data_IF_480278717249
#
_entry.id   IF_480278717249
#
_cell.length_a   1.000
_cell.length_b   1.000
_cell.length_c   1.000
_cell.angle_alpha   90.00
_cell.angle_beta   90.00
_cell.angle_gamma   90.00
#
_symmetry.space_group_name_H-M   'P 1'
#
loop_
_entity.id
_entity.type
_entity.pdbx_description
1 polymer ?
#
# COMPACT_ATOMS: atom_id res chain seq x y z
N UNK A 1 -18.25 1.01 14.70
CA UNK A 1 -17.47 -0.51 14.40
C UNK A 1 -16.65 0.20 13.83
N UNK A 2 -15.20 -0.28 13.42
CA UNK A 2 -13.71 -0.21 12.81
C UNK A 2 -14.08 -1.60 12.17
N UNK A 3 -14.11 -1.61 10.71
CA UNK A 3 -13.95 -3.18 10.31
C UNK A 3 -12.55 -3.39 10.38
N UNK A 4 -12.52 -4.69 10.62
CA UNK A 4 -11.51 -5.88 11.01
C UNK A 4 -10.88 -5.91 9.33
N UNK A 5 -9.37 -5.36 9.47
CA UNK A 5 -8.62 -6.08 8.65
C UNK A 5 -8.48 -7.37 8.11
N UNK A 6 -8.29 -7.90 6.81
CA UNK A 6 -8.31 -9.07 6.20
C UNK A 6 -7.65 -9.97 6.56
N UNK A 7 -6.16 -9.57 7.38
CA UNK A 7 -5.64 -10.06 8.07
C UNK A 7 -6.05 -10.94 9.12
N UNK A 8 -6.88 -10.74 9.89
CA UNK A 8 -7.50 -10.92 11.30
C UNK A 8 -8.31 -12.28 10.86
N UNK A 9 -9.20 -11.97 9.69
CA UNK A 9 -9.93 -12.88 8.92
C UNK A 9 -9.25 -14.45 8.51
N UNK A 10 -8.08 -14.00 8.06
CA UNK A 10 -7.00 -15.48 7.53
C UNK A 10 -6.32 -15.56 9.12
N UNK A 11 -6.16 -15.17 9.56
CA UNK A 11 -5.08 -15.60 10.99
C UNK A 11 -6.70 -16.43 11.83
N UNK A 12 -7.95 -16.11 11.90
CA UNK A 12 -8.57 -16.82 12.40
C UNK A 12 -8.99 -17.93 11.63
N UNK A 13 -8.84 -17.95 9.94
CA UNK A 13 -8.93 -19.14 9.09
C UNK A 13 -7.74 -20.11 9.31
N UNK A 14 -6.54 -19.71 9.33
CA UNK A 14 -5.17 -20.56 9.92
C UNK A 14 -5.77 -20.98 10.74
N UNK A 15 -6.03 -20.44 12.09
CA UNK A 15 -5.87 -21.36 13.27
C UNK A 15 -7.00 -22.03 13.51
N UNK A 16 -7.87 -21.84 12.62
CA UNK A 16 -9.20 -22.96 12.43
C UNK A 16 -8.49 -24.04 11.78
N UNK A 17 -7.76 -24.14 10.26
CA UNK A 17 -6.89 -25.06 9.78
C UNK A 17 -5.89 -26.04 10.64
N UNK A 18 -4.79 -24.63 11.51
CA UNK A 18 -4.44 -25.40 12.19
C UNK A 18 -4.70 -26.51 13.49
N UNK A 19 -5.81 -26.05 14.11
CA UNK A 19 -6.40 -27.20 15.09
C UNK A 19 -6.99 -28.34 14.20
N UNK A 20 -7.20 -28.23 12.99
CA UNK A 20 -7.06 -29.54 12.63
C UNK A 20 -6.19 -30.45 12.16
N UNK A 21 -5.23 -29.63 11.73
CA UNK A 21 -4.19 -30.37 11.31
C UNK A 21 -3.65 -31.32 13.18
N UNK A 22 -3.71 -30.61 14.29
CA UNK A 22 -3.22 -30.86 15.57
C UNK A 22 -4.92 -32.18 15.87
N UNK A 23 -5.66 -32.23 15.06
CA UNK A 23 -6.75 -32.93 15.58
C UNK A 23 -7.03 -34.28 14.46
N UNK A 24 -6.13 -33.80 13.46
CA UNK A 24 -6.12 -35.25 12.56
C UNK A 24 -5.14 -36.00 12.52
N UNK A 25 -4.34 -35.60 12.79
CA UNK A 25 -2.69 -36.15 13.12
C UNK A 25 -2.75 -36.68 14.60
N UNK A 26 -3.58 -37.71 15.72
CA UNK A 26 -3.32 -38.20 16.53
C UNK A 26 -2.35 -38.75 16.46
N UNK A 27 -0.78 -38.36 16.84
CA UNK A 27 0.56 -38.83 17.41
C UNK A 27 0.91 -37.90 18.48
N UNK A 28 0.54 -37.79 19.87
CA UNK A 28 1.02 -37.80 20.79
C UNK A 28 1.30 -38.84 21.68
N UNK A 29 2.40 -39.49 21.19
CA UNK A 29 3.30 -40.45 22.46
C UNK A 29 4.33 -39.92 21.81
N UNK A 30 4.91 -38.69 23.43
CA UNK A 30 6.05 -38.11 23.06
C UNK A 30 6.32 -36.58 23.13
N UNK A 31 5.09 -36.46 23.45
CA UNK A 31 4.94 -34.78 24.27
C UNK A 31 5.32 -35.09 26.00
N UNK A 32 6.43 -35.87 26.43
CA UNK A 32 6.42 -35.59 27.88
C UNK A 32 7.91 -34.40 27.93
N UNK A 33 7.36 -33.56 27.32
CA UNK A 33 8.86 -32.54 27.96
C UNK A 33 8.48 -30.94 27.39
N UNK A 34 7.47 -30.26 28.36
CA UNK A 34 7.65 -28.74 28.31
C UNK A 34 6.62 -27.93 26.93
N UNK A 35 5.78 -28.42 26.45
CA UNK A 35 4.91 -27.68 25.71
C UNK A 35 3.74 -26.92 26.29
N UNK A 36 3.79 -26.17 26.78
CA UNK A 36 2.89 -25.35 27.81
C UNK A 36 1.55 -24.71 26.75
N UNK A 37 1.67 -25.15 25.50
CA UNK A 37 0.39 -24.15 24.63
C UNK A 37 -0.55 -25.51 24.43
N UNK A 38 -1.25 -25.20 25.55
CA UNK A 38 -2.79 -24.92 25.27
C UNK A 38 -3.19 -23.41 24.90
N UNK A 39 -3.84 -23.83 24.04
CA UNK A 39 -4.55 -22.43 23.31
C UNK A 39 -5.14 -21.41 24.69
N UNK A 40 -4.88 -20.65 24.84
CA UNK A 40 -4.74 -20.36 26.19
C UNK A 40 -6.95 -19.95 25.98
N UNK A 41 -7.36 -19.87 26.71
CA UNK A 41 -8.90 -19.84 27.27
C UNK A 41 -9.48 -18.51 26.82
N UNK A 42 -8.27 -17.68 27.32
CA UNK A 42 -8.19 -15.90 26.87
C UNK A 42 -8.76 -15.80 25.54
N UNK A 43 -7.70 -16.48 24.01
CA UNK A 43 -8.15 -16.99 22.92
C UNK A 43 -9.23 -16.94 22.30
N UNK A 44 -9.79 -18.03 22.92
CA UNK A 44 -10.86 -18.90 22.24
C UNK A 44 -12.02 -17.66 22.14
N UNK A 45 -12.18 -17.14 23.57
CA UNK A 45 -12.95 -16.05 24.23
C UNK A 45 -13.29 -14.85 23.17
N UNK A 46 -12.40 -14.35 22.64
CA UNK A 46 -11.90 -13.39 22.07
C UNK A 46 -12.49 -13.92 20.45
N UNK A 47 -12.03 -14.59 19.79
CA UNK A 47 -12.19 -15.74 18.64
C UNK A 47 -13.89 -15.44 18.87
N UNK A 48 -14.68 -15.84 19.97
CA UNK A 48 -16.03 -16.49 19.71
C UNK A 48 -16.69 -14.58 20.09
N UNK A 49 -15.93 -13.94 20.78
CA UNK A 49 -16.56 -12.49 20.74
C UNK A 49 -16.60 -11.89 19.15
N UNK A 50 -15.81 -12.31 18.37
CA UNK A 50 -15.46 -11.79 17.02
C UNK A 50 -16.56 -12.14 16.50
N UNK A 51 -16.96 -13.80 16.52
CA UNK A 51 -17.69 -13.83 15.67
C UNK A 51 -18.80 -13.78 15.96
N UNK A 52 -19.46 -13.48 17.44
CA UNK A 52 -20.78 -12.90 18.05
C UNK A 52 -20.89 -11.04 16.98
N UNK A 53 -19.70 -10.89 15.96
CA UNK A 53 -19.95 -9.04 16.53
C UNK A 53 -20.25 -9.05 14.53
N UNK A 54 -19.88 -10.17 14.03
CA UNK A 54 -19.98 -10.43 12.62
C UNK A 54 -21.70 -11.00 12.15
N UNK A 55 -22.46 -10.96 13.02
CA UNK A 55 -24.38 -11.54 12.87
C UNK A 55 -24.28 -12.93 12.91
N UNK A 56 -23.38 -13.66 13.18
CA UNK A 56 -23.76 -15.52 13.69
C UNK A 56 -24.14 -15.16 14.52
N UNK A 57 -24.61 -14.65 15.63
CA UNK A 57 -25.32 -14.59 16.74
C UNK A 57 -26.51 -16.20 16.90
N UNK A 58 -26.40 -16.92 16.17
CA UNK A 58 -27.25 -17.96 15.90
C UNK A 58 -26.34 -19.27 16.31
N UNK A 59 -25.07 -18.75 15.58
CA UNK A 59 -24.14 -19.55 15.82
C UNK A 59 -22.99 -19.77 17.57
N UNK A 60 -23.29 -19.04 17.82
CA UNK A 60 -22.75 -18.62 19.15
C UNK A 60 -23.33 -19.27 20.44
N UNK A 61 -24.95 -19.14 20.25
CA UNK A 61 -25.48 -20.06 21.33
C UNK A 61 -25.35 -21.58 20.98
N UNK A 62 -25.65 -21.93 20.00
CA UNK A 62 -24.99 -23.69 20.04
C UNK A 62 -23.76 -24.28 20.58
N UNK A 63 -22.78 -23.71 20.58
CA UNK A 63 -21.39 -23.44 21.01
C UNK A 63 -21.24 -23.94 22.27
N UNK A 64 -21.29 -25.49 22.57
CA UNK A 64 -20.35 -26.03 23.82
C UNK A 64 -19.63 -25.06 24.71
N UNK A 65 -19.74 -25.11 26.13
CA UNK A 65 -19.17 -24.49 26.94
C UNK A 65 -17.22 -24.67 26.90
N UNK A 66 -16.42 -23.43 26.85
CA UNK A 66 -15.15 -23.69 26.80
C UNK A 66 -15.02 -24.70 27.85
N UNK A 67 -14.31 -26.03 27.38
CA UNK A 67 -13.64 -27.25 28.25
C UNK A 67 -13.49 -28.69 27.41
N UNK A 68 -12.41 -28.19 25.97
CA UNK A 68 -12.32 -28.98 25.20
C UNK A 68 -12.13 -30.44 25.18
N UNK A 69 -13.22 -31.37 25.07
CA UNK A 69 -12.47 -32.00 24.46
C UNK A 69 -12.72 -32.34 23.09
N UNK A 70 -11.68 -33.08 21.94
CA UNK A 70 -11.60 -32.95 21.23
C UNK A 70 -12.64 -33.40 20.15
N UNK A 71 -14.06 -33.86 20.55
CA UNK A 71 -15.11 -33.41 20.03
C UNK A 71 -15.77 -32.18 19.62
N UNK A 72 -15.70 -31.58 21.22
CA UNK A 72 -16.38 -29.99 20.46
C UNK A 72 -15.23 -29.02 19.64
N UNK A 73 -13.84 -29.22 19.40
CA UNK A 73 -13.60 -29.11 18.07
C UNK A 73 -13.65 -29.43 16.87
N UNK A 74 -14.06 -30.69 16.59
CA UNK A 74 -15.04 -31.09 15.83
C UNK A 74 -16.53 -30.47 14.73
N UNK A 75 -17.28 -30.38 15.93
CA UNK A 75 -18.25 -29.57 15.87
C UNK A 75 -18.16 -27.86 16.14
N UNK A 76 -17.13 -27.08 16.15
CA UNK A 76 -17.02 -25.88 15.35
C UNK A 76 -16.02 -26.18 14.04
N UNK A 77 -15.27 -27.34 13.70
CA UNK A 77 -14.74 -27.31 12.31
C UNK A 77 -16.00 -27.16 11.07
N UNK A 78 -17.27 -28.09 11.77
CA UNK A 78 -18.01 -29.00 11.21
C UNK A 78 -19.17 -27.30 10.92
N UNK A 79 -19.38 -26.67 11.57
CA UNK A 79 -20.08 -25.38 11.71
C UNK A 79 -19.37 -24.09 10.78
N UNK A 80 -18.27 -24.30 11.34
CA UNK A 80 -17.37 -22.83 11.23
C UNK A 80 -16.90 -22.55 9.25
N UNK A 81 -16.57 -23.60 9.01
CA UNK A 81 -15.66 -23.99 7.60
C UNK A 81 -17.16 -24.04 6.71
N UNK A 82 -18.30 -24.11 6.85
CA UNK A 82 -19.24 -24.31 5.46
C UNK A 82 -19.44 -22.57 5.76
N UNK A 83 -19.81 -22.05 6.76
CA UNK A 83 -19.79 -20.53 6.81
C UNK A 83 -18.63 -19.19 6.66
N UNK A 84 -17.56 -19.94 6.73
CA UNK A 84 -16.64 -19.23 5.95
C UNK A 84 -16.41 -19.45 4.69
N UNK A 85 -16.14 -21.01 4.27
CA UNK A 85 -16.73 -20.98 2.72
C UNK A 85 -17.77 -20.60 1.94
N UNK A 86 -19.04 -20.47 2.50
CA UNK A 86 -19.83 -19.86 2.13
C UNK A 86 -20.07 -18.38 2.04
N UNK A 87 -19.64 -17.99 2.80
CA UNK A 87 -19.27 -16.16 2.79
C UNK A 87 -18.00 -16.07 1.80
N UNK A 88 -17.00 -16.93 2.18
CA UNK A 88 -15.69 -16.66 1.24
C UNK A 88 -16.18 -16.91 -0.20
N UNK A 89 -17.30 -17.44 -0.94
CA UNK A 89 -18.09 -17.24 -2.09
C UNK A 89 -17.90 -16.03 -2.37
N UNK A 90 -18.24 -15.25 -1.36
CA UNK A 90 -19.06 -14.08 -1.67
C UNK A 90 -17.91 -12.99 -1.47
N UNK A 91 -16.68 -13.32 -1.06
CA UNK A 91 -15.54 -12.29 -0.90
C UNK A 91 -14.58 -12.61 -1.86
N UNK A 92 -14.15 -11.70 -2.42
CA UNK A 92 -12.82 -11.42 -2.80
C UNK A 92 -11.64 -10.67 -2.31
N UNK A 93 -10.75 -12.09 -2.30
CA UNK A 93 -9.90 -11.53 -1.42
C UNK A 93 -8.87 -11.43 -1.85
N UNK A 94 -7.75 -10.78 -2.02
CA UNK A 94 -7.14 -9.98 -2.90
C UNK A 94 -5.70 -10.08 -2.42
N UNK A 95 -4.34 -10.70 -2.22
CA UNK A 95 -3.32 -11.03 -1.46
C UNK A 95 -2.55 -9.76 -2.05
N UNK A 96 -1.49 -9.44 -1.32
CA UNK A 96 -0.13 -8.20 -1.96
C UNK A 96 0.13 -9.26 -2.32
N UNK A 97 1.03 -8.61 -3.45
CA UNK A 97 2.09 -9.73 -4.13
C UNK A 97 3.50 -9.03 -3.55
N UNK A 98 4.47 -9.79 -3.73
CA UNK A 98 5.57 -9.63 -2.73
C UNK A 98 6.89 -8.36 -3.33
N UNK A 99 6.74 -7.44 -3.00
CA UNK A 99 7.32 -6.47 -3.68
C UNK A 99 8.73 -5.91 -3.08
N UNK A 100 9.74 -4.97 -3.79
CA UNK A 100 10.79 -4.69 -3.47
C UNK A 100 10.67 -4.02 -2.69
N UNK A 101 9.57 -3.01 -2.59
CA UNK A 101 9.44 -2.07 -1.07
C UNK A 101 8.30 -2.40 -0.49
N UNK A 102 8.47 -2.09 0.99
CA UNK A 102 7.59 -2.65 1.94
C UNK A 102 6.29 -2.32 1.42
N UNK A 103 5.39 -3.27 1.36
CA UNK A 103 3.74 -3.34 0.97
C UNK A 103 2.98 -2.55 2.04
N UNK A 104 3.58 -2.29 3.41
CA UNK A 104 2.13 -2.06 4.46
C UNK A 104 2.83 -0.49 4.27
N UNK A 105 3.70 0.10 3.45
CA UNK A 105 4.26 1.47 3.58
C UNK A 105 3.82 2.18 2.37
N UNK A 106 3.80 0.92 0.90
CA UNK A 106 3.14 1.47 -0.11
C UNK A 106 1.39 1.46 -0.32
N UNK A 107 0.47 0.60 0.41
CA UNK A 107 -1.03 0.57 0.30
C UNK A 107 -1.36 1.52 1.34
N UNK A 108 -0.70 1.68 2.60
CA UNK A 108 -1.12 2.67 3.83
C UNK A 108 -0.36 4.25 4.11
N UNK A 109 0.37 3.92 4.07
CA UNK A 109 1.47 5.08 4.35
C UNK A 109 2.73 5.50 3.42
N UNK A 110 2.54 5.94 2.29
CA UNK A 110 3.12 5.78 1.38
C UNK A 110 4.47 7.19 1.16
N UNK A 111 3.78 7.96 2.54
CA UNK A 111 4.86 8.95 2.68
C UNK A 111 5.83 8.69 3.49
N UNK A 112 5.95 7.98 4.37
CA UNK A 112 6.81 7.06 4.53
C UNK A 112 8.02 6.61 3.65
N UNK A 113 7.70 6.60 2.55
CA UNK A 113 8.50 6.64 1.35
C UNK A 113 9.53 7.20 0.61
N UNK A 114 9.50 8.40 0.94
CA UNK A 114 9.88 10.07 0.52
C UNK A 114 10.38 10.80 1.87
N UNK A 115 11.28 11.29 1.84
CA UNK A 115 12.53 12.16 2.34
C UNK A 115 11.53 13.63 3.51
N UNK A 116 11.73 13.33 4.98
CA UNK A 116 10.72 14.15 5.58
C UNK A 116 10.37 14.83 5.17
N UNK A 117 8.76 15.15 5.86
CA UNK A 117 7.92 16.35 5.03
C UNK A 117 7.61 16.64 3.57
N UNK A 118 8.61 15.71 2.67
CA UNK A 118 8.45 15.82 1.51
C UNK A 118 6.88 15.71 0.84
N UNK A 119 6.22 14.08 1.28
CA UNK A 119 5.07 14.31 0.59
C UNK A 119 4.12 14.78 1.01
N UNK A 120 3.46 15.61 2.38
CA UNK A 120 3.00 16.30 3.35
C UNK A 120 2.84 17.67 2.50
N UNK A 121 3.98 17.93 1.18
CA UNK A 121 4.05 19.63 1.16
C UNK A 121 3.60 18.95 -0.21
N UNK A 122 3.44 18.17 -1.01
CA UNK A 122 2.79 18.05 -2.20
C UNK A 122 1.41 18.59 -2.22
N UNK A 123 1.29 18.91 -3.40
CA UNK A 123 0.04 19.62 -3.84
C UNK A 123 -0.96 17.96 -3.60
N UNK A 124 -2.26 18.36 -3.56
CA UNK A 124 -3.01 17.16 -3.02
C UNK A 124 -2.95 16.11 -4.05
N UNK A 125 -3.06 16.56 -5.52
CA UNK A 125 -3.09 16.00 -6.95
C UNK A 125 -2.38 14.97 -6.66
N UNK A 126 -0.86 15.31 -6.24
CA UNK A 126 0.14 14.81 -6.58
C UNK A 126 0.57 13.47 -4.87
N UNK A 127 -0.33 13.91 -3.66
CA UNK A 127 -0.11 12.91 -2.76
C UNK A 127 -1.35 11.82 -2.69
N UNK A 128 -2.62 12.29 -4.00
CA UNK A 128 -3.26 11.23 -4.35
C UNK A 128 -3.03 10.30 -5.13
N UNK A 129 -2.49 10.76 -6.35
CA UNK A 129 -1.66 9.93 -7.49
C UNK A 129 0.08 9.22 -6.94
N UNK A 130 0.37 9.63 -6.03
CA UNK A 130 1.78 8.61 -5.71
C UNK A 130 0.75 7.75 -4.04
N UNK A 131 -0.20 8.06 -3.40
CA UNK A 131 -1.04 6.86 -2.98
C UNK A 131 -1.51 5.70 -3.81
N UNK A 132 -2.24 6.30 -5.00
CA UNK A 132 -2.63 4.91 -6.30
C UNK A 132 -1.55 4.57 -6.31
N UNK A 133 -0.44 5.51 -6.89
CA UNK A 133 0.68 4.13 -7.62
C UNK A 133 1.22 3.34 -6.84
N UNK A 134 1.27 3.30 -4.97
CA UNK A 134 1.42 2.72 -4.02
C UNK A 134 0.70 1.13 -4.13
N UNK A 135 -0.43 1.52 -4.53
CA UNK A 135 -1.90 0.77 -4.39
C UNK A 135 -1.71 -0.27 -6.02
N UNK A 136 -1.32 0.47 -6.40
CA UNK A 136 -1.35 -0.07 -8.02
C UNK A 136 0.04 -1.19 -8.00
N UNK A 137 0.96 -0.61 -7.36
CA UNK A 137 2.37 -1.81 -6.70
C UNK A 137 1.53 -2.98 -5.93
N UNK A 138 0.91 -2.98 -4.84
CA UNK A 138 0.41 -3.79 -3.89
C UNK A 138 -0.54 -4.96 -4.86
N UNK A 139 -0.72 -4.67 -5.66
CA UNK A 139 -2.20 -5.13 -6.27
C UNK A 139 -1.38 -6.01 -7.92
N UNK A 140 -0.62 -5.89 -7.83
CA UNK A 140 0.23 -5.63 -9.62
C UNK A 140 -0.76 -5.40 -10.58
N UNK A 141 -0.47 -3.58 -10.60
CA UNK A 141 -1.33 -3.12 -11.86
C UNK A 141 -0.03 -2.07 -12.33
N UNK A 142 1.17 -2.64 -13.07
CA UNK A 142 2.29 -1.95 -12.86
C UNK A 142 1.98 -0.75 -13.80
N UNK A 143 1.20 -1.10 -14.92
CA UNK A 143 1.05 0.27 -16.11
C UNK A 143 0.42 1.32 -15.09
N UNK A 144 -0.92 1.19 -14.59
CA UNK A 144 -1.73 2.03 -13.96
C UNK A 144 -0.70 2.67 -12.79
N UNK A 145 0.05 1.97 -12.14
CA UNK A 145 1.01 2.71 -10.89
C UNK A 145 1.63 3.73 -12.26
N UNK A 146 2.67 3.30 -13.24
CA UNK A 146 3.17 4.43 -13.90
C UNK A 146 2.45 6.00 -14.33
N UNK A 147 1.20 5.72 -14.88
CA UNK A 147 0.24 6.36 -14.88
C UNK A 147 0.43 7.38 -13.90
N UNK A 148 -0.10 6.90 -12.93
CA UNK A 148 0.03 7.64 -11.56
C UNK A 148 0.91 8.28 -11.33
N UNK A 149 2.24 7.77 -11.42
CA UNK A 149 3.94 8.45 -10.88
C UNK A 149 4.06 9.44 -12.32
N UNK A 150 3.42 9.41 -13.21
CA UNK A 150 3.67 10.37 -14.21
C UNK A 150 3.01 11.43 -13.86
N UNK A 151 1.73 11.11 -13.43
CA UNK A 151 1.20 12.55 -13.18
C UNK A 151 1.45 13.15 -12.08
N UNK A 152 1.84 12.36 -10.93
CA UNK A 152 2.19 12.88 -9.56
C UNK A 152 3.69 13.59 -9.55
N UNK A 153 4.57 13.03 -10.67
CA UNK A 153 5.72 13.60 -10.95
C UNK A 153 5.39 15.17 -11.53
N UNK A 154 4.67 14.65 -12.59
CA UNK A 154 4.24 16.28 -13.47
C UNK A 154 3.56 17.66 -12.73
N UNK A 155 2.57 16.78 -11.34
CA UNK A 155 2.22 18.09 -11.04
C UNK A 155 3.00 18.69 -10.01
N UNK A 156 4.29 17.84 -9.30
CA UNK A 156 5.37 18.75 -8.57
C UNK A 156 6.15 19.48 -9.53
N UNK A 157 6.59 18.78 -10.35
CA UNK A 157 7.35 19.57 -11.70
C UNK A 157 6.45 21.21 -12.01
N UNK A 158 5.48 21.10 -11.82
CA UNK A 158 4.21 22.53 -12.19
C UNK A 158 4.58 23.23 -10.93
N UNK A 159 4.14 22.55 -9.85
CA UNK A 159 4.39 23.69 -8.74
C UNK A 159 6.15 24.37 -8.53
N UNK A 160 6.79 23.31 -8.95
CA UNK A 160 8.31 24.09 -8.93
C UNK A 160 8.19 24.80 -10.06
N UNK A 161 7.93 24.84 -11.11
CA UNK A 161 7.42 25.99 -12.10
C UNK A 161 6.60 27.08 -11.69
N UNK A 162 5.65 27.25 -11.34
CA UNK A 162 4.97 28.05 -10.64
C UNK A 162 5.47 28.88 -9.53
N UNK A 163 6.53 28.41 -8.61
CA UNK A 163 7.02 28.55 -7.83
C UNK A 163 8.08 29.41 -7.97
N UNK A 164 9.31 29.29 -9.07
CA UNK A 164 10.24 30.06 -9.57
C UNK A 164 9.38 31.06 -10.55
N UNK A 165 8.39 31.05 -11.34
CA UNK A 165 8.11 32.00 -12.37
C UNK A 165 7.32 32.43 -12.34
N UNK A 166 5.91 32.39 -10.85
CA UNK A 166 4.70 33.14 -11.18
C UNK A 166 3.57 33.17 -12.04
N UNK A 167 4.32 32.18 -12.89
CA UNK A 167 3.07 31.86 -14.18
C UNK A 167 2.65 30.96 -14.32
N UNK A 168 1.51 30.76 -14.32
CA UNK A 168 0.08 29.11 -14.53
C UNK A 168 0.65 28.54 -15.48
N UNK A 169 1.04 27.33 -14.96
CA UNK A 169 1.42 25.96 -15.68
C UNK A 169 0.19 24.91 -16.60
N UNK A 170 -0.75 25.76 -16.70
CA UNK A 170 -2.14 24.65 -16.90
C UNK A 170 -1.82 24.50 -18.67
N UNK A 171 -1.25 25.04 -19.34
CA UNK A 171 -1.06 25.16 -20.92
C UNK A 171 0.20 24.98 -21.12
N UNK A 172 1.19 24.78 -20.42
CA UNK A 172 2.66 24.30 -20.82
C UNK A 172 3.11 22.90 -20.69
N UNK A 173 3.61 21.69 -21.67
CA UNK A 173 3.98 20.72 -21.70
C UNK A 173 5.05 20.60 -20.36
N UNK A 174 5.56 19.49 -20.21
CA UNK A 174 6.52 18.96 -19.54
C UNK A 174 8.10 19.61 -19.94
N UNK A 175 8.18 19.42 -21.26
CA UNK A 175 9.66 19.84 -21.77
C UNK A 175 9.56 21.33 -21.87
N UNK A 176 8.96 22.38 -22.17
CA UNK A 176 8.68 23.51 -22.09
C UNK A 176 9.04 23.80 -20.31
N UNK A 177 8.44 23.29 -19.53
CA UNK A 177 8.38 23.85 -18.26
C UNK A 177 10.49 23.67 -17.83
N UNK A 178 10.45 22.82 -18.47
CA UNK A 178 12.23 22.30 -18.26
C UNK A 178 13.26 23.96 -18.99
N UNK A 179 12.63 23.87 -19.97
CA UNK A 179 13.16 24.79 -20.83
C UNK A 179 13.38 26.28 -20.18
N UNK A 180 12.14 26.18 -19.80
CA UNK A 180 11.57 28.20 -19.20
C UNK A 180 12.46 28.03 -18.18
N UNK A 181 12.35 26.86 -17.12
CA UNK A 181 13.17 27.19 -15.53
C UNK A 181 14.97 27.45 -16.09
N UNK A 182 15.38 26.23 -17.24
CA UNK A 182 17.04 26.39 -17.20
C UNK A 182 17.06 27.98 -17.76
N UNK A 183 16.18 28.69 -18.78
CA UNK A 183 16.34 29.97 -19.01
C UNK A 183 16.43 30.68 -17.97
N UNK A 184 15.38 31.03 -17.21
CA UNK A 184 15.25 31.63 -15.93
C UNK A 184 16.27 32.26 -15.16
N UNK A 185 17.23 30.75 -14.64
CA UNK A 185 18.18 30.90 -14.16
C UNK A 185 17.84 31.85 -12.49
N UNK A 186 16.68 31.58 -11.89
CA UNK A 186 16.49 32.43 -10.72
C UNK A 186 17.30 31.75 -9.03
N UNK A 187 16.64 30.56 -9.36
CA UNK A 187 16.86 29.43 -8.70
C UNK A 187 18.33 28.38 -9.14
N UNK A 188 19.48 27.84 -8.17
CA UNK A 188 20.29 27.18 -8.92
C UNK A 188 20.00 25.80 -8.61
N UNK A 189 19.10 25.56 -9.67
CA UNK A 189 18.51 24.17 -9.72
C UNK A 189 19.62 22.82 -10.80
N UNK A 190 20.06 21.88 -9.64
CA UNK A 190 20.85 21.18 -9.94
C UNK A 190 20.94 20.82 -11.81
N UNK A 191 22.01 20.61 -11.86
CA UNK A 191 21.72 20.30 -13.97
C UNK A 191 21.76 18.49 -13.66
N UNK A 192 21.80 17.89 -12.63
CA UNK A 192 21.56 16.43 -12.15
C UNK A 192 19.54 16.28 -12.29
N UNK A 193 19.14 16.79 -11.70
CA UNK A 193 17.79 17.36 -11.55
C UNK A 193 17.34 17.49 -12.84
N UNK A 194 17.50 18.17 -13.24
CA UNK A 194 16.94 18.65 -15.35
C UNK A 194 17.28 17.31 -16.12
N UNK A 195 18.27 16.71 -15.90
CA UNK A 195 18.43 15.85 -16.62
C UNK A 195 18.10 14.43 -16.23
N UNK A 196 18.05 13.96 -14.87
CA UNK A 196 16.58 13.11 -14.03
C UNK A 196 15.36 13.47 -14.91
N UNK A 197 14.90 14.69 -14.84
CA UNK A 197 13.50 14.89 -15.37
C UNK A 197 13.48 14.75 -16.83
N UNK A 198 14.07 14.97 -17.22
CA UNK A 198 14.26 14.56 -18.80
C UNK A 198 14.01 13.21 -19.22
N UNK A 199 15.24 12.87 -18.83
CA UNK A 199 15.18 11.07 -18.30
C UNK A 199 13.58 10.81 -18.11
N UNK A 200 12.86 11.45 -17.19
CA UNK A 200 11.42 10.44 -16.81
C UNK A 200 11.05 10.96 -18.19
N UNK A 201 11.06 11.85 -18.69
CA UNK A 201 9.86 12.36 -19.65
C UNK A 201 10.18 11.70 -21.01
N UNK A 202 11.03 11.66 -21.62
CA UNK A 202 11.43 10.85 -22.43
C UNK A 202 11.31 9.09 -22.47
N UNK A 203 11.85 8.89 -21.45
CA UNK A 203 12.04 7.15 -21.28
C UNK A 203 11.05 6.86 -20.84
N UNK A 204 9.66 7.91 -19.68
CA UNK A 204 8.81 6.70 -19.06
C UNK A 204 6.94 7.53 -19.39
N UNK A 205 7.43 9.16 -19.02
CA UNK A 205 6.06 9.59 -19.23
C UNK A 205 5.77 9.72 -20.95
N UNK A 206 6.87 9.95 -21.49
CA UNK A 206 6.15 9.86 -23.38
C UNK A 206 5.64 8.50 -23.66
N UNK A 207 6.35 7.53 -23.45
CA UNK A 207 5.65 6.01 -23.61
C UNK A 207 4.17 5.73 -23.11
N UNK A 208 4.59 5.89 -21.34
CA UNK A 208 3.30 5.66 -20.74
C UNK A 208 2.25 6.07 -21.85
N UNK A 209 2.29 7.45 -22.22
CA UNK A 209 0.70 8.07 -22.81
C UNK A 209 0.53 7.02 -24.34
N UNK A 210 1.29 6.32 -24.93
CA UNK A 210 1.21 5.75 -25.78
C UNK A 210 0.44 4.31 -25.61
N UNK A 211 -0.74 4.01 -26.01
CA UNK A 211 -1.55 2.34 -25.43
C UNK A 211 -0.38 1.42 -25.77
N UNK A 212 0.59 1.47 -26.71
CA UNK A 212 1.29 0.16 -26.71
C UNK A 212 2.46 -0.01 -25.38
N UNK A 213 3.07 0.62 -24.75
CA UNK A 213 3.44 0.86 -23.37
C UNK A 213 2.95 0.25 -22.28
N UNK A 214 3.39 -1.02 -22.18
CA UNK A 214 2.71 -1.89 -20.74
C UNK A 214 3.90 -2.10 -20.25
N UNK A 215 3.81 -1.59 -18.48
CA UNK A 215 4.78 -1.90 -17.83
C UNK A 215 4.85 -3.49 -17.24
N UNK A 216 5.73 -4.07 -16.48
CA UNK A 216 5.61 -5.15 -15.87
C UNK A 216 6.04 -4.49 -14.19
N UNK A 217 5.79 -5.24 -13.11
CA UNK A 217 5.76 -4.91 -12.04
C UNK A 217 7.56 -4.53 -11.83
N UNK A 218 8.34 -4.85 -11.88
CA UNK A 218 9.85 -4.77 -11.05
C UNK A 218 10.26 -3.30 -12.48
N UNK A 219 9.55 -2.71 -13.38
CA UNK A 219 9.93 -1.95 -14.52
C UNK A 219 9.40 -0.30 -13.58
N UNK A 220 7.87 -0.47 -13.00
CA UNK A 220 7.28 -0.08 -12.10
C UNK A 220 7.73 -0.21 -10.80
N UNK A 221 8.17 -0.44 -10.08
CA UNK A 221 8.81 -0.19 -8.79
C UNK A 221 10.06 0.42 -9.02
N UNK A 222 10.81 0.52 -10.16
CA UNK A 222 12.14 0.91 -10.38
C UNK A 222 12.13 2.60 -10.81
N UNK A 223 10.63 2.49 -11.45
CA UNK A 223 10.25 3.71 -11.35
C UNK A 223 9.49 4.45 -10.68
N UNK A 224 9.29 4.22 -9.45
CA UNK A 224 8.79 4.31 -8.65
C UNK A 224 10.14 5.46 -7.43
N UNK A 225 11.11 4.58 -7.49
CA UNK A 225 12.29 5.44 -6.91
C UNK A 225 12.33 6.45 -7.64
N UNK A 226 13.08 6.31 -9.00
CA UNK A 226 13.11 7.18 -9.62
C UNK A 226 12.32 8.71 -9.37
N UNK A 227 10.77 8.79 -9.35
CA UNK A 227 9.98 9.30 -8.92
C UNK A 227 9.95 9.99 -7.85
N UNK A 228 10.00 9.45 -6.57
CA UNK A 228 10.51 9.49 -5.20
C UNK A 228 11.90 10.62 -5.71
N UNK A 229 12.47 10.47 -5.93
CA UNK A 229 14.35 11.06 -6.02
C UNK A 229 13.52 12.25 -6.50
N UNK A 230 13.57 12.49 -7.48
CA UNK A 230 13.08 13.84 -8.06
C UNK A 230 11.94 14.54 -7.21
N UNK A 231 11.03 14.20 -6.89
CA UNK A 231 10.09 14.49 -5.86
C UNK A 231 10.86 15.17 -4.78
N UNK A 232 11.52 14.20 -3.74
CA UNK A 232 12.40 14.85 -2.96
C UNK A 232 13.26 15.84 -3.14
N UNK A 233 13.87 16.02 -4.36
CA UNK A 233 14.54 17.14 -4.88
C UNK A 233 14.13 18.23 -5.26
N UNK A 234 12.70 18.20 -5.29
CA UNK A 234 12.44 19.38 -6.48
C UNK A 234 11.25 20.20 -5.36
N UNK A 235 10.63 19.73 -3.88
CA UNK A 235 10.22 20.25 -2.73
C UNK A 235 11.20 21.07 -1.90
N UNK A 236 12.23 20.49 -1.48
CA UNK A 236 13.40 21.98 -0.66
C UNK A 236 13.49 23.11 -1.88
N UNK A 237 13.63 23.04 -2.92
CA UNK A 237 13.69 23.86 -3.92
C UNK A 237 12.74 25.07 -3.93
N UNK A 238 10.83 24.33 -3.84
CA UNK A 238 9.87 25.04 -3.88
C UNK A 238 9.70 25.76 -2.59
N UNK A 239 10.04 24.84 -1.40
CA UNK A 239 10.49 25.65 0.22
C UNK A 239 11.91 26.71 -0.16
N UNK A 240 12.18 27.15 -0.77
CA UNK A 240 13.71 27.73 -0.78
C UNK A 240 13.25 29.04 -1.40
N UNK A 241 12.12 28.82 -2.10
CA UNK A 241 11.70 30.04 -3.30
C UNK A 241 10.25 30.61 -2.72
N UNK A 242 9.67 29.65 -1.96
CA UNK A 242 8.38 30.39 -1.43
C UNK A 242 8.95 31.34 -0.27
N UNK A 243 10.16 31.12 0.70
CA UNK A 243 11.12 31.77 1.50
C UNK A 243 11.58 32.70 1.20
N UNK A 244 12.12 33.02 0.06
CA UNK A 244 13.06 33.80 -0.47
C UNK A 244 11.85 35.21 -0.84
N UNK A 245 10.91 34.58 -1.45
CA UNK A 245 9.71 35.72 -1.71
C UNK A 245 9.23 36.41 -0.55
N UNK A 246 9.03 35.64 0.38
CA UNK A 246 8.28 35.90 1.88
C UNK A 246 9.37 37.23 2.59
N UNK A 247 10.84 37.17 2.51
CA UNK A 247 11.86 38.07 2.39
C UNK A 247 12.07 39.10 1.86
N UNK A 248 11.19 39.55 0.62
CA UNK A 248 11.73 40.30 -0.52
C UNK A 248 10.58 41.35 -0.61
#
# INVERSE_FOLDING_TARGET
MQPKSVWEYIQLGINVGFLRCFAFHGYMREIDAGADWVVAPDYLASVFEELGLLGARGIARSLPPLGMDPEGLFFYSDILLPVLESESEKLQVFSPTSTRWDTQKLSNNVSALFAPNVFNSLHEVAQFDFSEAGKCIVFDLPTSAAFHMMRGTEMTLRQLYQSVTGKDSSKIYWKQIIEELKAKNQLPIPQTLYDHLDNIRENFRNPTQHPDKIYNLDEAQDLFGVCVDVVDQMIPLIWQEQNRKATS
#
